data_IF_483398162570
#
_entry.id   IF_483398162570
#
_cell.length_a   1.000
_cell.length_b   1.000
_cell.length_c   1.000
_cell.angle_alpha   90.00
_cell.angle_beta   90.00
_cell.angle_gamma   90.00
#
_symmetry.space_group_name_H-M   'P 1'
#
loop_
_entity.id
_entity.type
_entity.pdbx_description
1 polymer ?
#
# COMPACT_ATOMS: atom_id res chain seq x y z
N UNK A 1 24.41 11.48 -4.73
CA UNK A 1 23.97 12.20 -3.59
C UNK A 1 22.20 12.81 -3.87
N UNK A 2 22.23 12.65 -5.58
CA UNK A 2 20.35 12.95 -6.00
C UNK A 2 20.29 11.96 -6.03
N UNK A 3 19.92 10.52 -5.99
CA UNK A 3 19.30 9.31 -6.01
C UNK A 3 18.75 9.02 -4.88
N UNK A 4 19.84 9.45 -3.43
CA UNK A 4 19.38 9.58 -1.68
C UNK A 4 18.33 10.10 -1.79
N UNK A 5 18.52 11.48 -2.81
CA UNK A 5 17.42 12.63 -2.15
C UNK A 5 16.28 12.53 -2.74
N UNK A 6 16.26 11.69 -4.23
CA UNK A 6 15.09 11.42 -4.62
C UNK A 6 14.30 10.18 -4.04
N UNK A 7 15.16 9.50 -3.45
CA UNK A 7 14.43 7.97 -2.88
C UNK A 7 13.72 8.31 -1.34
N UNK A 8 14.48 9.64 -0.82
CA UNK A 8 14.24 10.53 0.62
C UNK A 8 12.36 10.51 0.26
N UNK A 9 12.35 11.75 -1.10
CA UNK A 9 11.29 12.15 -0.78
C UNK A 9 10.32 11.72 -1.46
N UNK A 10 10.58 10.45 -2.23
CA UNK A 10 9.52 9.26 -2.69
C UNK A 10 9.40 8.65 -1.30
N UNK A 11 10.19 8.37 -0.36
CA UNK A 11 9.54 7.21 0.76
C UNK A 11 8.83 7.96 1.83
N UNK A 12 8.61 9.61 1.65
CA UNK A 12 7.49 10.29 2.15
C UNK A 12 5.94 10.27 1.08
N UNK A 13 6.38 10.64 -0.09
CA UNK A 13 4.81 10.48 -0.68
C UNK A 13 4.65 8.83 -0.34
N UNK A 14 5.60 7.79 -0.24
CA UNK A 14 4.85 6.38 -0.23
C UNK A 14 4.14 6.38 0.78
N UNK A 15 4.48 7.06 2.25
CA UNK A 15 4.08 7.45 3.38
C UNK A 15 2.57 7.97 3.73
N UNK A 16 2.41 8.81 3.14
CA UNK A 16 1.32 9.75 2.20
C UNK A 16 -0.04 8.93 2.03
N UNK A 17 0.64 8.49 0.66
CA UNK A 17 -0.54 7.57 -0.13
C UNK A 17 -0.88 6.54 0.99
N UNK A 18 -0.16 5.22 1.70
CA UNK A 18 -0.02 4.66 2.75
C UNK A 18 -1.57 5.01 3.39
N UNK A 19 -1.38 6.22 4.05
CA UNK A 19 -2.23 6.78 4.80
C UNK A 19 -3.89 6.71 4.38
N UNK A 20 -3.84 7.82 3.21
CA UNK A 20 -5.07 7.87 2.48
C UNK A 20 -5.57 6.53 1.96
N UNK A 21 -4.90 5.50 1.27
CA UNK A 21 -5.43 4.00 0.87
C UNK A 21 -5.84 3.47 2.47
N UNK A 22 -5.17 3.78 3.49
CA UNK A 22 -6.07 2.98 4.62
C UNK A 22 -7.26 3.94 5.30
N UNK A 23 -7.31 5.20 5.32
CA UNK A 23 -8.16 6.11 5.46
C UNK A 23 -10.01 5.48 4.23
N UNK A 24 -8.96 5.64 2.93
CA UNK A 24 -10.03 5.40 2.03
C UNK A 24 -10.84 3.53 2.38
N UNK A 25 -10.17 2.55 2.07
CA UNK A 25 -10.75 1.37 2.77
C UNK A 25 -11.47 1.38 4.22
N UNK A 26 -11.45 1.69 5.32
CA UNK A 26 -11.63 2.30 6.74
C UNK A 26 -12.93 2.55 6.41
N UNK A 27 -13.32 3.92 5.48
CA UNK A 27 -14.54 4.47 5.42
C UNK A 27 -15.43 3.46 4.20
N UNK A 28 -14.89 2.97 3.66
CA UNK A 28 -15.69 2.31 2.66
C UNK A 28 -15.44 0.78 2.74
N UNK A 29 -15.71 0.02 3.22
CA UNK A 29 -15.63 -1.42 3.29
C UNK A 29 -16.09 -2.33 1.85
N UNK A 30 -16.78 -1.39 1.34
CA UNK A 30 -17.72 -2.24 -0.27
C UNK A 30 -16.72 -2.35 -1.49
N UNK A 31 -16.77 -3.23 -1.61
CA UNK A 31 -15.71 -3.68 -3.17
C UNK A 31 -15.93 -2.50 -4.39
N UNK A 32 -16.83 -2.27 -4.57
CA UNK A 32 -17.67 -1.81 -6.10
C UNK A 32 -17.33 -0.54 -6.01
N UNK A 33 -17.46 0.55 -5.50
CA UNK A 33 -17.10 1.73 -5.63
C UNK A 33 -15.78 2.39 -5.44
N UNK A 34 -15.37 1.87 -4.75
CA UNK A 34 -13.49 1.55 -3.97
C UNK A 34 -12.85 1.72 -5.13
N UNK A 35 -13.38 0.88 -6.39
CA UNK A 35 -12.19 0.56 -7.64
C UNK A 35 -11.58 1.63 -8.12
N UNK A 36 -12.40 2.43 -8.92
CA UNK A 36 -12.03 3.92 -9.09
C UNK A 36 -11.34 4.92 -8.07
N UNK A 37 -11.90 4.61 -6.98
CA UNK A 37 -10.85 5.44 -5.91
C UNK A 37 -9.29 4.79 -5.72
N UNK A 38 -9.57 3.88 -5.37
CA UNK A 38 -8.03 3.00 -5.40
C UNK A 38 -7.38 2.80 -6.68
N UNK A 39 -8.08 2.74 -7.65
CA UNK A 39 -7.33 3.10 -8.96
C UNK A 39 -6.67 4.46 -9.22
N UNK A 40 -7.70 5.41 -8.86
CA UNK A 40 -6.96 7.35 -8.60
C UNK A 40 -5.70 7.27 -7.57
N UNK A 41 -5.93 6.72 -6.33
CA UNK A 41 -5.13 6.98 -5.19
C UNK A 41 -3.54 5.96 -5.94
N UNK A 42 -3.50 4.94 -6.52
CA UNK A 42 -2.58 4.64 -7.33
C UNK A 42 -1.78 4.88 -8.51
N UNK A 43 -2.63 5.30 -9.52
CA UNK A 43 -2.02 6.06 -10.60
C UNK A 43 -1.23 7.15 -10.07
N UNK A 44 -2.05 8.52 -9.33
CA UNK A 44 -1.56 9.70 -8.80
C UNK A 44 -0.59 9.31 -8.34
N UNK A 45 -0.50 7.94 -6.95
CA UNK A 45 1.52 7.79 -6.90
C UNK A 45 2.09 7.50 -7.46
N UNK A 46 1.33 7.00 -8.43
CA UNK A 46 3.00 6.39 -9.86
C UNK A 46 3.27 7.58 -10.56
N UNK A 47 2.34 8.87 -11.03
CA UNK A 47 2.33 10.08 -11.43
C UNK A 47 3.23 10.89 -10.48
N UNK A 48 3.38 10.83 -9.56
CA UNK A 48 4.15 11.57 -8.80
C UNK A 48 5.05 11.01 -8.38
N UNK A 49 5.34 9.87 -8.58
CA UNK A 49 6.90 9.61 -8.41
C UNK A 49 7.92 9.26 -9.38
N UNK A 50 6.88 9.30 -10.93
CA UNK A 50 7.38 9.29 -11.84
C UNK A 50 8.11 10.54 -12.10
N UNK A 51 7.34 11.58 -11.78
CA UNK A 51 7.50 13.32 -11.83
C UNK A 51 9.26 13.29 -10.64
N UNK A 52 9.39 12.63 -9.67
CA UNK A 52 10.74 12.70 -8.65
C UNK A 52 11.54 12.33 -9.53
N UNK A 53 11.74 11.27 -10.34
CA UNK A 53 12.56 10.66 -11.35
C UNK A 53 12.45 11.14 -12.88
N UNK A 54 12.02 12.26 -12.76
CA UNK A 54 11.50 13.05 -14.03
C UNK A 54 11.51 12.16 -15.07
N UNK A 55 10.82 10.96 -15.16
CA UNK A 55 9.95 10.26 -16.26
C UNK A 55 8.83 10.54 -16.52
N UNK A 56 8.88 10.93 -17.84
CA UNK A 56 7.38 11.73 -18.68
C UNK A 56 7.03 10.49 -18.73
N UNK A 57 5.65 10.25 -18.00
CA UNK A 57 4.60 9.29 -17.94
C UNK A 57 2.97 10.20 -17.92
N UNK A 58 2.94 9.21 -18.60
CA UNK A 58 1.22 10.00 -19.02
C UNK A 58 0.30 9.33 -17.74
N UNK A 59 -0.90 9.76 -17.44
CA UNK A 59 -1.86 9.41 -16.60
C UNK A 59 -2.18 8.24 -16.93
N UNK A 60 -2.74 7.89 -18.51
CA UNK A 60 -2.90 6.57 -18.99
C UNK A 60 -2.05 5.59 -19.14
N UNK A 61 -0.70 5.51 -18.99
CA UNK A 61 0.03 4.56 -18.89
C UNK A 61 0.68 4.43 -17.51
N UNK A 62 0.47 5.69 -16.35
CA UNK A 62 0.14 5.50 -15.07
C UNK A 62 -1.00 4.41 -14.83
N UNK A 63 -2.43 4.75 -15.49
CA UNK A 63 -3.34 3.37 -15.17
C UNK A 63 -3.07 2.38 -15.46
N UNK A 64 -2.28 1.71 -16.80
CA UNK A 64 -1.93 0.61 -17.23
C UNK A 64 -1.19 -0.41 -16.34
N UNK A 65 0.03 0.88 -15.96
CA UNK A 65 0.85 0.52 -14.87
C UNK A 65 0.32 -0.09 -13.43
N UNK A 66 -1.13 0.52 -13.10
CA UNK A 66 -1.42 0.64 -11.93
C UNK A 66 -2.71 -0.86 -11.84
N UNK A 67 -2.93 -1.29 -12.88
CA UNK A 67 -3.87 -2.54 -13.40
C UNK A 67 -2.85 -3.49 -13.31
N UNK A 68 -1.56 -3.67 -14.09
CA UNK A 68 -0.90 -4.30 -14.22
C UNK A 68 -0.13 -4.86 -12.80
N UNK A 69 -0.12 -4.13 -11.99
CA UNK A 69 0.38 -4.50 -10.26
C UNK A 69 -0.51 -4.49 -9.38
N UNK A 70 -2.23 -4.64 -9.92
CA UNK A 70 -2.82 -4.63 -8.90
C UNK A 70 -3.29 -6.49 -9.47
N UNK A 71 -3.15 -6.70 -10.80
CA UNK A 71 -3.49 -8.07 -11.53
C UNK A 71 -2.57 -8.97 -10.81
N UNK A 72 -1.35 -8.28 -10.85
CA UNK A 72 0.35 -9.44 -9.77
C UNK A 72 -0.61 -9.64 -8.85
N UNK A 73 -0.37 -8.31 -7.74
CA UNK A 73 -0.96 -8.78 -6.28
C UNK A 73 -1.80 -9.79 -6.09
N UNK A 74 -2.77 -9.69 -7.25
CA UNK A 74 -3.81 -10.65 -6.95
C UNK A 74 -3.78 -12.05 -7.26
N UNK A 75 -2.58 -12.04 -8.20
CA UNK A 75 -2.26 -13.94 -8.45
C UNK A 75 -1.16 -14.29 -7.53
N UNK A 76 -0.60 -13.10 -6.90
CA UNK A 76 0.33 -13.37 -5.93
C UNK A 76 -0.14 -13.87 -4.28
N UNK A 77 -1.61 -14.22 -4.30
CA UNK A 77 -2.15 -14.63 -3.42
C UNK A 77 -2.35 -13.20 -2.42
N UNK A 78 -2.14 -12.39 -2.59
CA UNK A 78 -2.21 -11.21 -1.39
C UNK A 78 -4.03 -11.26 -1.19
N UNK A 79 -4.75 -11.46 -1.66
CA UNK A 79 -6.36 -11.37 -1.22
C UNK A 79 -6.70 -12.56 -0.74
N UNK A 80 -5.93 -13.78 -0.43
CA UNK A 80 -5.75 -14.75 0.51
C UNK A 80 -5.17 -14.29 1.86
N UNK A 81 -4.47 -13.55 1.48
CA UNK A 81 -3.52 -13.22 3.01
C UNK A 81 -4.03 -12.42 3.57
N UNK A 82 -5.41 -11.69 3.26
CA UNK A 82 -5.88 -11.09 3.86
C UNK A 82 -6.73 -11.77 4.72
N UNK A 83 -7.65 -12.76 3.88
CA UNK A 83 -8.93 -13.27 4.26
C UNK A 83 -8.33 -14.43 5.51
N UNK A 84 -6.68 -14.73 5.29
CA UNK A 84 -6.07 -15.24 6.47
C UNK A 84 -5.95 -14.86 7.65
N UNK A 85 -5.03 -13.56 7.40
CA UNK A 85 -5.49 -12.86 8.62
C UNK A 85 -6.82 -12.23 9.19
N UNK A 86 -7.81 -12.03 8.77
CA UNK A 86 -9.42 -12.10 9.16
C UNK A 86 -9.41 -13.01 10.19
N UNK A 87 -9.15 -14.65 9.45
CA UNK A 87 -10.06 -15.39 9.99
C UNK A 87 -8.99 -15.81 11.37
N UNK A 88 -7.75 -15.55 11.18
CA UNK A 88 -6.63 -15.53 12.81
C UNK A 88 -7.71 -14.42 14.44
N UNK A 89 -7.24 -13.40 13.66
CA UNK A 89 -8.05 -12.18 14.56
C UNK A 89 -9.52 -12.34 14.87
N UNK A 90 -10.38 -13.33 13.71
CA UNK A 90 -11.68 -13.26 13.92
C UNK A 90 -12.13 -14.70 15.43
N UNK A 91 -11.43 -15.64 15.55
CA UNK A 91 -10.94 -16.20 16.71
C UNK A 91 -10.79 -15.98 17.81
N UNK A 92 -10.36 -14.64 18.11
CA UNK A 92 -10.19 -13.96 19.92
C UNK A 92 -11.96 -13.79 19.84
N UNK A 93 -11.97 -14.05 20.94
CA UNK A 93 -13.68 -13.57 21.03
C UNK A 93 -14.26 -12.34 21.73
N UNK A 94 -14.30 -11.65 20.37
CA UNK A 94 -13.92 -9.84 20.61
C UNK A 94 -13.95 -9.50 19.23
N UNK A 95 -14.19 -9.80 18.14
CA UNK A 95 -14.33 -8.52 17.16
C UNK A 95 -15.41 -7.68 16.59
N UNK A 96 -15.68 -6.75 17.04
CA UNK A 96 -16.43 -5.95 16.67
C UNK A 96 -16.43 -5.02 15.62
N UNK A 97 -17.40 -4.43 14.41
CA UNK A 97 -17.32 -3.80 13.18
C UNK A 97 -16.11 -3.22 12.77
N UNK A 98 -15.63 -2.27 14.24
CA UNK A 98 -13.98 -1.46 14.24
C UNK A 98 -13.06 -2.52 14.05
N UNK A 99 -12.67 -3.20 14.62
CA UNK A 99 -11.80 -3.65 14.15
C UNK A 99 -11.87 -4.61 12.20
N UNK A 100 -13.07 -4.67 11.74
CA UNK A 100 -12.71 -5.43 10.77
C UNK A 100 -12.24 -4.20 9.62
N UNK A 101 -12.31 -2.68 9.88
CA UNK A 101 -12.28 -1.89 9.33
C UNK A 101 -10.73 -1.35 9.67
N UNK A 102 -10.25 -1.18 11.02
CA UNK A 102 -8.99 -1.28 11.13
C UNK A 102 -7.96 -2.63 10.16
N UNK A 103 -8.16 -3.81 9.73
CA UNK A 103 -7.53 -4.34 9.38
C UNK A 103 -7.29 -4.54 7.64
N UNK A 104 -8.74 -3.95 7.18
CA UNK A 104 -9.23 -3.42 5.67
C UNK A 104 -8.21 -2.20 5.53
N UNK A 105 -7.92 -1.32 6.45
CA UNK A 105 -7.07 -0.09 6.00
C UNK A 105 -5.42 -0.53 6.11
N UNK A 106 -5.45 -1.26 7.48
CA UNK A 106 -3.52 -1.60 7.78
C UNK A 106 -3.16 -2.69 6.42
N UNK A 107 -4.04 -3.28 6.15
CA UNK A 107 -3.74 -4.44 4.78
C UNK A 107 -3.95 -3.02 3.44
N UNK A 108 -4.85 -2.26 3.21
CA UNK A 108 -4.26 -1.18 1.90
C UNK A 108 -3.63 -0.37 2.25
N UNK A 109 -3.37 -0.06 3.43
CA UNK A 109 -1.64 0.37 3.78
C UNK A 109 -0.65 0.01 3.05
N UNK A 110 -0.21 -1.31 3.76
CA UNK A 110 0.63 -2.32 3.50
C UNK A 110 1.12 -2.70 1.86
N UNK A 111 0.15 -2.58 1.34
CA UNK A 111 -0.38 -2.93 0.08
C UNK A 111 0.30 -1.84 -1.10
N UNK A 112 -0.19 -0.53 -0.33
CA UNK A 112 0.26 0.66 -1.24
C UNK A 112 2.01 0.92 -0.87
N UNK A 113 2.38 0.73 0.91
CA UNK A 113 3.63 0.41 0.57
C UNK A 113 4.33 -0.23 0.10
N UNK A 114 4.26 -1.58 -0.89
CA UNK A 114 4.87 -2.51 -1.23
C UNK A 114 4.82 -2.00 -2.92
N UNK A 115 3.58 -1.88 -3.42
CA UNK A 115 3.77 -1.08 -4.67
C UNK A 115 4.28 0.46 -4.73
N UNK A 116 4.64 1.39 -4.07
CA UNK A 116 5.31 2.74 -3.68
C UNK A 116 6.92 2.34 -3.60
N UNK A 117 7.32 1.08 -2.68
CA UNK A 117 8.66 0.72 -2.75
C UNK A 117 9.34 0.21 -4.30
N UNK A 118 8.39 -0.55 -4.92
CA UNK A 118 8.66 -1.12 -6.10
C UNK A 118 8.86 -0.43 -7.03
N UNK A 119 7.54 0.98 -7.29
CA UNK A 119 7.80 1.87 -8.04
C UNK A 119 9.08 3.14 -8.01
N UNK A 120 9.34 2.98 -6.90
CA UNK A 120 10.81 3.56 -6.61
C UNK A 120 11.90 3.32 -6.94
N UNK A 121 12.05 1.82 -6.43
CA UNK A 121 13.49 1.05 -6.79
C UNK A 121 13.32 1.05 -9.05
N UNK A 122 12.27 0.49 -9.44
CA UNK A 122 11.97 0.83 -10.97
C UNK A 122 11.93 2.15 -11.28
N UNK A 123 11.73 2.98 -10.97
CA UNK A 123 11.87 4.41 -11.64
C UNK A 123 13.37 4.86 -11.66
N UNK A 124 13.76 4.79 -10.12
CA UNK A 124 15.53 4.50 -9.91
C UNK A 124 16.24 3.90 -10.83
N UNK A 125 16.05 2.98 -11.48
CA UNK A 125 16.22 2.07 -12.14
C UNK A 125 16.66 2.58 -13.55
N UNK A 126 15.21 3.04 -14.20
CA UNK A 126 15.12 3.91 -15.25
C UNK A 126 15.81 5.01 -15.42
N UNK A 127 16.04 5.77 -14.04
CA UNK A 127 16.72 7.05 -14.40
C UNK A 127 18.17 6.76 -14.91
N UNK A 128 18.83 5.80 -15.05
CA UNK A 128 20.32 5.14 -15.15
C UNK A 128 20.61 4.53 -16.66
N UNK A 129 19.14 3.88 -16.92
CA UNK A 129 19.34 3.24 -18.27
C UNK A 129 18.64 3.61 -19.31
N UNK A 130 18.98 3.38 -20.54
CA UNK A 130 18.33 3.71 -21.87
C UNK A 130 16.65 3.28 -22.12
N UNK A 131 16.21 3.97 -22.70
CA UNK A 131 14.40 3.69 -22.59
C UNK A 131 14.34 2.34 -23.11
N UNK A 132 13.22 1.48 -22.48
CA UNK A 132 12.85 0.13 -22.34
C UNK A 132 11.54 0.05 -23.55
N UNK A 133 11.37 -1.10 -24.28
CA UNK A 133 10.10 -0.98 -25.28
C UNK A 133 8.96 -1.47 -24.09
N UNK A 134 7.61 -0.54 -24.22
CA UNK A 134 6.69 -0.97 -23.34
C UNK A 134 6.72 -2.05 -22.76
N UNK A 135 6.34 -3.07 -23.18
CA UNK A 135 6.51 -4.63 -23.41
C UNK A 135 7.20 -5.19 -22.22
N UNK A 136 8.14 -4.52 -22.48
CA UNK A 136 9.79 -5.14 -20.87
C UNK A 136 9.71 -4.24 -20.07
N UNK A 137 8.93 -2.89 -20.65
CA UNK A 137 8.96 -1.85 -19.17
C UNK A 137 8.06 -2.13 -18.17
N UNK A 138 6.90 -2.76 -18.74
CA UNK A 138 6.12 -3.63 -17.70
C UNK A 138 6.54 -4.64 -16.98
N UNK A 139 6.94 -5.59 -17.79
CA UNK A 139 7.66 -6.96 -17.48
C UNK A 139 8.45 -6.49 -16.30
N UNK A 140 9.94 -5.52 -16.42
CA UNK A 140 10.44 -5.37 -15.07
C UNK A 140 9.75 -4.94 -14.36
N UNK A 141 8.58 -4.12 -14.49
CA UNK A 141 7.78 -3.63 -13.47
C UNK A 141 7.31 -4.79 -12.56
N UNK A 142 7.05 -5.59 -13.06
CA UNK A 142 6.25 -7.20 -12.36
C UNK A 142 6.90 -7.80 -11.41
N UNK A 143 8.31 -7.40 -12.21
CA UNK A 143 9.22 -8.93 -11.27
C UNK A 143 9.57 -7.69 -10.22
N UNK A 144 9.74 -6.48 -10.36
CA UNK A 144 10.41 -5.57 -9.50
C UNK A 144 9.32 -5.69 -8.00
N UNK A 145 8.31 -5.49 -7.94
CA UNK A 145 7.13 -6.14 -7.55
C UNK A 145 7.18 -7.02 -6.41
N UNK A 146 7.15 -7.76 -7.48
CA UNK A 146 7.07 -9.30 -7.16
C UNK A 146 8.17 -9.86 -6.15
N UNK A 147 9.72 -9.42 -6.33
CA UNK A 147 10.60 -9.23 -5.39
C UNK A 147 10.08 -8.62 -4.16
N UNK A 148 9.89 -7.25 -4.47
CA UNK A 148 9.68 -6.32 -3.27
C UNK A 148 8.37 -7.23 -2.30
N UNK A 149 7.16 -7.14 -3.02
CA UNK A 149 6.64 -8.86 -2.01
C UNK A 149 6.77 -9.62 -1.50
N UNK A 150 7.44 -10.74 -2.26
CA UNK A 150 8.40 -11.71 -1.77
C UNK A 150 9.15 -11.26 -0.13
N UNK A 151 9.79 -10.32 -0.59
CA UNK A 151 11.01 -9.64 0.90
C UNK A 151 10.05 -9.36 1.72
N UNK A 152 9.03 -8.73 1.47
CA UNK A 152 8.34 -8.06 2.73
C UNK A 152 7.21 -9.00 3.29
N UNK A 153 7.17 -10.07 2.55
CA UNK A 153 6.33 -11.09 2.67
C UNK A 153 7.13 -12.08 4.19
N UNK A 154 8.42 -12.34 3.76
CA UNK A 154 9.33 -12.62 4.64
C UNK A 154 9.60 -12.38 6.00
N UNK A 155 9.73 -10.85 6.32
CA UNK A 155 9.68 -9.72 6.94
C UNK A 155 8.71 -9.91 8.24
N UNK A 156 7.51 -10.22 7.54
CA UNK A 156 6.22 -9.85 8.70
C UNK A 156 5.88 -8.76 8.73
N UNK A 157 6.37 -7.74 8.13
CA UNK A 157 5.83 -6.53 7.88
C UNK A 157 4.24 -6.21 7.98
N UNK A 158 3.56 -7.04 7.50
CA UNK A 158 2.25 -7.26 7.60
C UNK A 158 1.65 -7.57 8.66
N UNK A 159 2.26 -8.52 9.36
CA UNK A 159 1.85 -8.30 10.92
C UNK A 159 2.30 -7.25 11.64
N UNK A 160 3.38 -6.61 11.81
CA UNK A 160 3.86 -5.02 12.55
C UNK A 160 2.41 -4.33 11.65
N UNK A 161 2.50 -3.77 10.53
CA UNK A 161 0.59 -3.16 10.48
C UNK A 161 -0.47 -3.34 11.10
N UNK A 162 -0.98 -5.12 11.48
CA UNK A 162 -1.89 -5.14 11.51
C UNK A 162 -2.28 -5.16 13.05
N UNK A 163 -1.26 -4.96 14.10
CA UNK A 163 -0.90 -5.21 14.91
C UNK A 163 -0.58 -3.77 15.72
N UNK A 164 -0.04 -2.91 14.55
CA UNK A 164 -0.40 -1.39 15.54
C UNK A 164 -1.45 -0.88 14.73
N UNK A 165 -2.34 -1.02 14.25
CA UNK A 165 -3.86 -0.73 14.12
C UNK A 165 -4.84 -1.21 14.89
N UNK A 166 -4.38 -2.26 15.53
CA UNK A 166 -5.32 -3.09 16.55
C UNK A 166 -5.27 -2.22 17.69
N UNK A 167 -3.97 -1.62 18.15
CA UNK A 167 -3.29 -0.93 18.64
C UNK A 167 -3.75 0.03 19.57
N UNK A 168 -4.23 0.88 18.16
CA UNK A 168 -4.44 2.12 18.04
C UNK A 168 -5.77 2.43 18.12
N UNK A 169 -6.48 1.08 17.87
CA UNK A 169 -7.58 1.22 18.12
C UNK A 169 -8.61 1.19 19.88
N UNK A 170 -7.81 0.65 20.77
CA UNK A 170 -7.97 0.16 22.03
C UNK A 170 -8.16 1.60 22.70
N UNK A 171 -9.57 1.69 23.06
CA UNK A 171 -10.15 2.79 23.88
C UNK A 171 -9.33 3.03 24.84
N UNK A 172 -8.80 4.28 24.64
CA UNK A 172 -7.73 4.75 26.42
C UNK A 172 -9.08 4.55 26.94
N UNK A 173 -8.72 4.25 28.29
CA UNK A 173 -9.60 4.05 29.92
C UNK A 173 -9.66 5.84 29.95
N UNK A 174 -10.67 6.58 29.55
CA UNK A 174 -10.92 7.53 29.86
C UNK A 174 -10.90 7.60 31.88
N UNK A 175 -10.04 7.49 32.24
CA UNK A 175 -10.02 7.43 33.69
C UNK A 175 -11.19 8.71 34.46
N UNK A 176 -12.31 8.01 34.22
CA UNK A 176 -13.00 9.45 34.92
C UNK A 176 -12.89 9.39 36.43
N UNK A 177 -11.94 10.53 36.67
CA UNK A 177 -11.54 10.87 37.85
C UNK A 177 -13.17 11.54 38.36
N UNK A 178 -13.58 10.76 39.56
CA UNK A 178 -14.57 10.98 40.10
C UNK A 178 -13.73 11.67 41.37
N UNK A 179 -13.47 13.23 42.16
CA UNK A 179 -13.68 13.43 43.54
C UNK A 179 -14.49 13.44 44.12
N UNK A 180 -15.03 12.72 44.98
CA UNK A 180 -16.18 12.76 45.99
C UNK A 180 -15.79 14.70 46.49
N UNK A 181 -17.06 14.98 46.55
CA UNK A 181 -16.55 16.09 47.31
C UNK A 181 -17.64 16.99 47.27
#
# INVERSE_FOLDING_TARGET
MLNTLRRNKSLKLVEQYQWVSAGAAFVNPLPSLDLLATAAVNSQLIVDLAKVYQQPLSLDHAKTMATAMAELLIKLGCVEVSTQLLGTVLKTQGVTYIAGGAIQGASAAYLTRVVGLSLIDYFQALAIADPLPEEQSLERLRQVLQNTFQTSRQTNVLQAFVTQAIQRLKPEKVALQHPLG
#
